data_IF_627605161750
#
_entry.id   IF_627605161750
#
_cell.length_a   1.000
_cell.length_b   1.000
_cell.length_c   1.000
_cell.angle_alpha   90.00
_cell.angle_beta   90.00
_cell.angle_gamma   90.00
#
_symmetry.space_group_name_H-M   'P 1'
#
loop_
_entity.id
_entity.type
_entity.pdbx_description
1 polymer ?
#
# COMPACT_ATOMS: atom_id res chain seq x y z
N UNK A 1 -13.00 -9.92 4.27
CA UNK A 1 -14.27 -9.89 3.13
C UNK A 1 -14.55 -9.31 1.98
N UNK A 2 -12.97 -8.49 1.71
CA UNK A 2 -12.52 -7.91 0.23
C UNK A 2 -11.24 -9.41 -0.49
N UNK A 3 -10.23 -9.95 0.45
CA UNK A 3 -9.92 -10.74 -0.21
C UNK A 3 -10.93 -12.22 -1.02
N UNK A 4 -11.62 -12.32 -0.41
CA UNK A 4 -12.32 -13.52 -0.80
C UNK A 4 -13.04 -13.03 -2.50
N UNK A 5 -13.34 -11.51 -2.25
CA UNK A 5 -14.21 -10.92 -4.06
C UNK A 5 -12.77 -10.84 -4.96
N UNK A 6 -11.90 -10.61 -4.59
CA UNK A 6 -10.48 -10.57 -5.84
C UNK A 6 -10.53 -12.04 -5.96
N UNK A 7 -10.06 -12.92 -5.33
CA UNK A 7 -9.79 -14.60 -5.11
C UNK A 7 -10.92 -15.08 -6.31
N UNK A 8 -12.25 -14.70 -5.95
CA UNK A 8 -13.36 -15.42 -6.54
C UNK A 8 -13.08 -14.92 -8.22
N UNK A 9 -12.90 -13.91 -8.08
CA UNK A 9 -12.39 -12.80 -9.68
C UNK A 9 -11.45 -13.54 -10.47
N UNK A 10 -10.32 -13.87 -9.90
CA UNK A 10 -9.21 -14.49 -10.12
C UNK A 10 -9.57 -16.29 -10.70
N UNK A 11 -10.96 -16.07 -9.80
CA UNK A 11 -11.06 -18.23 -10.12
C UNK A 11 -11.94 -17.44 -11.30
N UNK A 12 -12.82 -17.14 -12.11
CA UNK A 12 -13.60 -16.61 -13.02
C UNK A 12 -12.13 -16.32 -14.57
N UNK A 13 -11.45 -15.47 -13.50
CA UNK A 13 -10.68 -14.93 -15.15
C UNK A 13 -10.28 -16.90 -15.19
N UNK A 14 -9.21 -17.49 -14.58
CA UNK A 14 -8.87 -18.78 -14.31
C UNK A 14 -9.47 -19.33 -15.54
N UNK A 15 -11.33 -19.93 -15.22
CA UNK A 15 -11.27 -20.76 -15.56
C UNK A 15 -11.79 -19.87 -17.23
N UNK A 16 -11.98 -18.20 -17.64
CA UNK A 16 -12.51 -18.08 -18.86
C UNK A 16 -10.79 -18.50 -19.96
N UNK A 17 -10.04 -18.52 -19.08
CA UNK A 17 -8.37 -18.76 -19.83
C UNK A 17 -8.27 -20.31 -19.89
N UNK A 18 -9.43 -21.39 -19.28
CA UNK A 18 -8.94 -22.57 -19.00
C UNK A 18 -7.52 -23.01 -18.51
N UNK A 19 -7.36 -22.43 -17.50
CA UNK A 19 -6.14 -22.37 -16.43
C UNK A 19 -7.00 -23.05 -15.33
N UNK A 20 -6.35 -24.61 -14.40
CA UNK A 20 -6.53 -23.72 -12.77
C UNK A 20 -5.62 -23.52 -11.80
N UNK A 21 -6.52 -22.96 -10.73
CA UNK A 21 -5.81 -22.43 -9.67
C UNK A 21 -4.90 -23.46 -9.04
N UNK A 22 -3.47 -23.01 -8.91
CA UNK A 22 -2.96 -24.63 -7.96
C UNK A 22 -2.23 -23.61 -7.27
N UNK A 23 -1.34 -24.23 -6.15
CA UNK A 23 -0.40 -24.02 -5.12
C UNK A 23 0.66 -23.77 -6.04
N UNK A 24 1.48 -22.63 -5.89
CA UNK A 24 2.68 -22.51 -6.51
C UNK A 24 3.70 -23.60 -5.85
N UNK A 25 4.86 -23.87 -7.14
CA UNK A 25 6.15 -25.03 -6.50
C UNK A 25 6.61 -24.48 -5.09
N UNK A 26 6.81 -24.74 -4.17
CA UNK A 26 7.41 -24.34 -3.24
C UNK A 26 8.84 -24.97 -3.18
N UNK A 27 9.83 -24.10 -3.08
CA UNK A 27 11.29 -24.75 -3.21
C UNK A 27 11.76 -24.82 -2.01
N UNK A 28 12.29 -25.40 -2.01
CA UNK A 28 13.08 -25.88 -0.71
C UNK A 28 14.30 -25.12 0.25
N UNK A 29 14.57 -23.65 -0.60
CA UNK A 29 15.19 -22.69 -0.13
C UNK A 29 13.76 -21.01 -1.03
N UNK A 30 13.53 -20.63 -0.58
CA UNK A 30 12.93 -19.02 -1.08
C UNK A 30 14.06 -18.10 0.19
N UNK A 31 14.51 -17.19 -0.44
CA UNK A 31 15.49 -16.22 -0.30
C UNK A 31 14.85 -15.05 0.26
N UNK A 32 13.37 -14.87 -0.19
CA UNK A 32 12.44 -13.09 -0.49
C UNK A 32 11.51 -13.27 0.21
N UNK A 33 11.13 -14.85 0.13
CA UNK A 33 9.62 -14.94 0.85
C UNK A 33 9.49 -16.43 1.92
N UNK A 34 8.66 -16.71 2.89
CA UNK A 34 8.44 -17.26 3.90
C UNK A 34 8.00 -18.27 3.18
N UNK A 35 8.14 -19.69 3.46
CA UNK A 35 7.27 -20.81 3.09
C UNK A 35 5.95 -21.19 4.21
N UNK A 36 4.82 -20.63 4.66
CA UNK A 36 3.96 -20.36 5.38
C UNK A 36 3.90 -21.36 4.69
N UNK A 37 3.10 -22.65 5.52
CA UNK A 37 2.27 -23.81 5.07
C UNK A 37 1.06 -23.32 4.60
N UNK A 38 0.65 -24.05 3.66
CA UNK A 38 -0.68 -23.89 3.44
C UNK A 38 -1.45 -24.87 2.65
N UNK A 39 -2.76 -25.29 2.98
CA UNK A 39 -3.59 -26.34 2.72
C UNK A 39 -3.77 -26.40 1.52
N UNK A 40 -4.56 -25.27 0.89
CA UNK A 40 -5.13 -24.90 -0.38
C UNK A 40 -4.28 -23.52 -1.32
N UNK A 41 -4.75 -23.60 -2.50
CA UNK A 41 -4.30 -22.30 -3.23
C UNK A 41 -5.08 -20.73 -2.36
N UNK A 42 -5.68 -20.70 -2.03
CA UNK A 42 -6.57 -19.88 -1.33
C UNK A 42 -5.92 -18.99 -0.05
N UNK A 43 -5.63 -20.46 0.73
CA UNK A 43 -5.00 -19.86 1.95
C UNK A 43 -3.28 -19.61 1.35
N UNK A 44 -2.82 -20.06 0.59
CA UNK A 44 -1.47 -19.08 0.11
C UNK A 44 -1.47 -18.14 -0.28
N UNK A 45 -2.41 -17.81 -1.22
CA UNK A 45 -2.46 -16.23 -1.98
C UNK A 45 -3.03 -15.56 -1.08
N UNK A 46 -3.31 -15.79 -0.07
CA UNK A 46 -4.15 -15.16 0.80
C UNK A 46 -3.19 -14.24 1.93
N UNK A 47 -2.44 -15.81 2.73
CA UNK A 47 -1.07 -15.43 3.23
C UNK A 47 0.39 -14.30 2.89
N UNK A 48 0.50 -15.05 1.73
CA UNK A 48 1.87 -14.59 1.14
C UNK A 48 1.83 -13.85 -0.20
N UNK A 49 0.72 -13.30 -0.69
CA UNK A 49 0.14 -12.28 -1.42
C UNK A 49 -0.42 -11.08 -0.72
N UNK A 50 -2.07 -11.67 -0.29
CA UNK A 50 -2.99 -10.30 0.07
C UNK A 50 -2.36 -9.90 1.35
N UNK A 51 -2.01 -10.37 1.99
CA UNK A 51 -1.94 -9.64 3.48
C UNK A 51 -0.29 -9.01 3.73
N UNK A 52 0.47 -9.72 3.57
CA UNK A 52 1.98 -8.79 2.77
C UNK A 52 1.62 -7.85 1.76
N UNK A 53 1.34 -7.79 0.56
CA UNK A 53 0.72 -6.84 -0.15
C UNK A 53 -0.17 -5.42 1.23
N UNK A 54 -1.32 -5.96 1.84
CA UNK A 54 -1.47 -4.62 2.58
C UNK A 54 -0.48 -4.29 4.15
N UNK A 55 0.15 -5.02 4.15
CA UNK A 55 1.19 -4.73 5.37
C UNK A 55 2.21 -3.93 4.52
N UNK A 56 2.74 -3.79 3.41
CA UNK A 56 3.98 -3.45 2.95
C UNK A 56 2.96 -1.78 2.34
N UNK A 57 2.21 -1.88 1.82
CA UNK A 57 1.15 -0.94 1.05
C UNK A 57 0.81 -0.07 2.35
N UNK A 58 0.54 -0.38 3.85
CA UNK A 58 -0.04 0.23 4.75
C UNK A 58 1.35 0.92 5.35
N UNK A 59 2.64 0.05 5.34
CA UNK A 59 4.50 1.01 5.27
C UNK A 59 4.44 2.19 4.21
N UNK A 60 4.40 1.74 3.25
CA UNK A 60 4.33 2.44 2.28
C UNK A 60 3.82 3.81 2.87
N UNK A 61 2.25 3.87 2.72
CA UNK A 61 1.47 4.54 3.00
C UNK A 61 2.02 5.88 4.87
N UNK A 62 2.60 5.19 5.62
CA UNK A 62 3.24 5.68 6.68
C UNK A 62 4.40 6.49 6.63
N UNK A 63 5.56 5.53 5.71
CA UNK A 63 6.94 6.19 5.51
C UNK A 63 6.36 7.54 4.46
N UNK A 64 5.38 7.83 3.42
CA UNK A 64 4.98 8.72 2.84
C UNK A 64 4.52 9.90 3.77
N UNK A 65 3.69 9.73 4.10
CA UNK A 65 2.73 10.45 5.13
C UNK A 65 3.47 11.10 6.31
N UNK A 66 3.67 9.53 7.14
CA UNK A 66 4.14 10.38 8.47
C UNK A 66 5.10 11.31 8.34
N UNK A 67 6.21 11.10 7.17
CA UNK A 67 7.33 12.33 7.56
C UNK A 67 6.97 13.48 6.93
N UNK A 68 5.97 13.36 6.26
CA UNK A 68 5.70 14.98 5.10
C UNK A 68 4.41 15.18 5.68
N UNK A 69 4.19 14.69 6.99
CA UNK A 69 2.12 15.13 7.65
C UNK A 69 2.27 16.91 8.04
N UNK A 70 3.69 17.04 8.24
CA UNK A 70 3.04 18.89 8.65
C UNK A 70 3.50 19.36 7.38
N UNK A 71 4.49 18.96 6.17
CA UNK A 71 4.62 19.39 4.67
C UNK A 71 2.98 19.26 4.56
N UNK A 72 2.18 18.20 4.31
CA UNK A 72 0.97 18.40 3.81
C UNK A 72 -0.42 19.14 4.20
N UNK A 73 -0.11 19.25 5.56
CA UNK A 73 -0.85 19.87 6.74
C UNK A 73 -0.65 21.17 6.49
N UNK A 74 0.53 21.82 6.39
CA UNK A 74 0.94 23.45 5.69
C UNK A 74 0.06 23.69 4.53
N UNK A 75 0.59 22.61 3.42
CA UNK A 75 -0.06 22.58 1.77
C UNK A 75 -1.57 23.05 2.19
N UNK A 76 -2.29 22.07 3.00
CA UNK A 76 -3.81 22.04 2.76
C UNK A 76 -3.92 23.62 3.59
N UNK A 77 -3.80 24.64 4.38
CA UNK A 77 -4.29 25.90 4.49
C UNK A 77 -3.46 26.60 3.84
N UNK A 78 -2.80 26.69 2.60
CA UNK A 78 -3.25 27.06 1.00
C UNK A 78 -4.33 27.44 0.41
N UNK A 79 -5.38 26.13 0.57
CA UNK A 79 -6.42 25.91 0.11
C UNK A 79 -7.94 27.35 0.61
N UNK A 80 -8.35 27.86 -0.65
CA UNK A 80 -9.19 28.95 0.28
C UNK A 80 -9.93 28.58 1.20
N UNK A 81 -10.53 27.43 1.40
CA UNK A 81 -11.60 26.52 2.37
C UNK A 81 -10.79 27.14 3.87
N UNK A 82 -9.21 26.74 3.67
CA UNK A 82 -8.39 26.86 5.40
C UNK A 82 -7.29 27.89 5.23
N UNK A 83 -7.30 28.69 4.62
CA UNK A 83 -6.22 29.55 4.63
C UNK A 83 -6.79 30.84 5.27
N UNK A 84 -7.96 31.02 5.26
CA UNK A 84 -8.60 32.75 5.90
C UNK A 84 -8.57 32.19 7.80
N UNK A 85 -7.80 30.85 8.39
CA UNK A 85 -8.20 30.66 9.68
C UNK A 85 -6.32 30.19 9.99
N UNK A 86 -6.05 30.16 8.91
CA UNK A 86 -4.06 30.13 9.31
C UNK A 86 -3.63 31.14 9.44
N UNK A 87 -2.61 31.29 10.14
CA UNK A 87 -1.55 32.03 10.14
C UNK A 87 -0.47 31.55 9.33
N UNK A 88 0.69 32.62 8.74
CA UNK A 88 1.76 32.49 7.65
C UNK A 88 3.01 31.15 8.92
N UNK A 89 2.64 30.73 10.13
CA UNK A 89 3.56 29.92 10.73
C UNK A 89 2.91 28.92 10.44
N UNK A 90 1.80 28.46 10.20
CA UNK A 90 1.48 26.71 10.23
C UNK A 90 1.60 26.83 8.59
N UNK A 91 2.20 27.12 8.06
CA UNK A 91 3.24 26.67 6.22
C UNK A 91 4.72 26.64 6.62
N UNK A 92 5.46 26.69 7.52
CA UNK A 92 6.13 27.15 7.56
C UNK A 92 7.56 26.11 7.25
N UNK A 93 6.70 24.72 8.07
CA UNK A 93 7.50 23.58 7.34
C UNK A 93 7.29 23.34 5.67
N UNK A 94 6.10 23.42 5.32
CA UNK A 94 5.50 23.64 3.97
C UNK A 94 6.89 24.30 3.05
N UNK A 95 6.63 25.80 3.95
CA UNK A 95 7.56 26.42 2.88
C UNK A 95 9.09 25.79 2.81
N UNK A 96 9.98 25.70 4.15
CA UNK A 96 11.15 25.24 4.11
C UNK A 96 11.52 23.83 3.16
N UNK A 97 10.27 22.72 3.33
CA UNK A 97 11.00 22.27 2.63
C UNK A 97 10.83 22.10 1.07
N UNK A 98 10.16 22.74 0.36
CA UNK A 98 10.13 23.27 -1.22
C UNK A 98 11.17 23.72 -1.77
N UNK A 99 11.27 25.32 -0.25
CA UNK A 99 12.48 25.72 -0.84
C UNK A 99 14.04 25.28 -0.93
N UNK A 100 13.78 24.21 -0.48
CA UNK A 100 15.29 22.87 -0.21
C UNK A 100 15.44 22.11 -1.87
N UNK A 101 14.10 21.90 -2.43
CA UNK A 101 13.89 21.58 -3.62
C UNK A 101 14.10 22.22 -5.02
N UNK A 102 14.86 23.61 -4.52
CA UNK A 102 14.94 24.66 -5.37
C UNK A 102 16.38 24.32 -5.94
N UNK A 103 17.02 23.37 -5.68
CA UNK A 103 18.35 23.45 -5.65
C UNK A 103 18.78 21.90 -6.75
#
# INVERSE_FOLDING_TARGET
>A
MEFNKIFLKSLSLLKITNVEMALPRITGRQMQRSNVPSATPEEYYRRNMYLRLLADFENQLRDRFDAHKKVVVGLNMLLPKFCASASLSDIDDAVQFYLGDCG
#
